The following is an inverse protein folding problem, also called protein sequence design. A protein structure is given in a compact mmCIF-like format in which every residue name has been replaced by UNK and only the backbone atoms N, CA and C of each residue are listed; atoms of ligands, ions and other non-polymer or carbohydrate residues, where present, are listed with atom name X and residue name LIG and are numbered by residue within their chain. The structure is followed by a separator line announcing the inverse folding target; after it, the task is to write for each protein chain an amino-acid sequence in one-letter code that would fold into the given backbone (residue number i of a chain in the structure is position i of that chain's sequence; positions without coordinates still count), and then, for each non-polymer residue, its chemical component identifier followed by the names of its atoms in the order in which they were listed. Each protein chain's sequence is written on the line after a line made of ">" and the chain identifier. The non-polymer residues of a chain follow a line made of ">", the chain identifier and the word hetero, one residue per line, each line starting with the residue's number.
data_IF_382270512752
#
_entry.id   IF_382270512752
#
_cell.length_a   1.000
_cell.length_b   1.000
_cell.length_c   1.000
_cell.angle_alpha   90.00
_cell.angle_beta   90.00
_cell.angle_gamma   90.00
#
_symmetry.space_group_name_H-M   'P 1'
#
loop_
_entity.id
_entity.type
_entity.pdbx_description
1 polymer ?
#
# COMPACT_ATOMS: atom_id res chain seq x y z
N UNK A 1 9.89 -69.71 17.35
CA UNK A 1 11.93 -70.11 16.99
C UNK A 1 11.73 -70.13 15.67
N UNK A 2 12.11 -69.21 14.43
CA UNK A 2 13.22 -69.16 13.44
C UNK A 2 11.71 -68.55 12.09
N UNK A 3 12.65 -67.97 11.12
CA UNK A 3 13.65 -67.56 10.79
C UNK A 3 13.26 -66.31 9.05
N UNK A 4 14.28 -65.66 9.39
CA UNK A 4 14.82 -64.79 8.48
C UNK A 4 13.58 -64.15 7.05
N UNK A 5 13.64 -62.81 6.87
CA UNK A 5 13.20 -62.01 5.31
C UNK A 5 14.40 -62.28 4.57
N UNK A 6 14.08 -62.81 3.15
CA UNK A 6 15.18 -61.20 2.60
C UNK A 6 13.73 -60.45 1.66
N UNK A 7 14.04 -59.39 1.48
CA UNK A 7 14.93 -58.41 0.90
C UNK A 7 14.28 -58.83 -0.94
N UNK A 8 13.06 -57.95 -1.70
CA UNK A 8 12.99 -58.10 -2.86
C UNK A 8 12.28 -56.49 -3.13
N UNK A 9 13.36 -55.53 -3.54
CA UNK A 9 13.09 -54.35 -3.69
C UNK A 9 13.30 -54.40 -5.10
N UNK A 10 12.13 -54.65 -6.45
CA UNK A 10 12.13 -55.09 -7.22
C UNK A 10 11.98 -53.55 -8.23
N UNK A 11 13.24 -53.13 -7.95
CA UNK A 11 13.50 -51.75 -9.56
C UNK A 11 13.18 -52.15 -10.97
N UNK A 12 11.80 -52.25 -10.95
CA UNK A 12 11.70 -52.14 -12.93
C UNK A 12 12.08 -50.80 -13.48
N UNK A 13 13.23 -50.56 -13.31
CA UNK A 13 14.06 -49.89 -14.61
C UNK A 13 13.39 -50.14 -15.76
N UNK A 14 11.98 -49.40 -16.09
CA UNK A 14 11.03 -49.54 -17.19
C UNK A 14 11.89 -48.37 -18.13
N UNK A 15 13.03 -48.55 -18.71
CA UNK A 15 13.62 -47.40 -19.71
C UNK A 15 12.47 -47.48 -21.60
N UNK A 16 11.40 -46.33 -21.07
CA UNK A 16 10.52 -46.34 -22.76
C UNK A 16 11.64 -45.27 -23.10
N UNK A 17 11.78 -45.14 -24.45
CA UNK A 17 11.97 -43.64 -25.04
C UNK A 17 11.00 -43.45 -25.20
N UNK A 18 10.94 -41.52 -24.46
CA UNK A 18 10.04 -41.30 -24.46
C UNK A 18 9.94 -40.29 -25.86
N UNK A 19 9.34 -41.25 -26.75
CA UNK A 19 9.21 -40.52 -27.91
C UNK A 19 9.12 -39.27 -28.08
N UNK A 20 9.46 -38.35 -28.79
CA UNK A 20 9.25 -36.81 -29.17
C UNK A 20 7.77 -36.62 -29.06
N UNK A 21 7.19 -36.30 -27.87
CA UNK A 21 5.66 -35.79 -28.19
C UNK A 21 6.06 -34.26 -28.89
N UNK A 22 6.03 -34.02 -30.31
CA UNK A 22 5.50 -32.76 -30.77
C UNK A 22 3.95 -32.62 -30.05
N UNK A 23 4.22 -31.98 -29.38
CA UNK A 23 3.00 -31.12 -28.62
C UNK A 23 2.72 -30.13 -29.67
N UNK A 24 2.21 -30.55 -30.93
CA UNK A 24 1.79 -29.45 -31.64
C UNK A 24 0.56 -29.06 -30.49
N UNK A 25 1.52 -27.90 -29.65
CA UNK A 25 0.14 -26.85 -28.94
C UNK A 25 -0.88 -25.68 -29.71
N UNK A 26 -1.98 -26.50 -29.71
CA UNK A 26 -2.88 -25.89 -30.71
C UNK A 26 -2.68 -24.41 -29.95
N UNK A 27 -2.10 -23.66 -31.30
CA UNK A 27 -2.50 -21.96 -31.31
C UNK A 27 -2.15 -21.52 -30.09
N UNK A 28 -0.93 -21.42 -29.75
CA UNK A 28 -0.27 -20.28 -28.95
C UNK A 28 -0.53 -18.99 -29.49
N UNK A 29 -1.81 -18.04 -28.74
CA UNK A 29 -2.04 -16.88 -28.86
C UNK A 29 -1.43 -15.64 -28.00
N UNK A 30 -0.37 -15.00 -28.85
CA UNK A 30 0.17 -13.98 -27.55
C UNK A 30 -0.55 -13.00 -27.54
N UNK A 31 -1.20 -12.60 -28.49
CA UNK A 31 -2.33 -11.68 -27.98
C UNK A 31 -3.33 -11.98 -26.68
N UNK A 32 -3.83 -12.77 -27.23
CA UNK A 32 -4.64 -13.40 -25.50
C UNK A 32 -4.10 -13.47 -24.29
N UNK A 33 -2.99 -13.94 -24.67
CA UNK A 33 -1.73 -13.79 -23.41
C UNK A 33 -1.29 -12.65 -22.98
N UNK A 34 -0.93 -11.43 -23.51
CA UNK A 34 -0.87 -10.31 -23.52
C UNK A 34 -1.87 -9.90 -22.77
N UNK A 35 -3.25 -9.81 -23.56
CA UNK A 35 -4.37 -9.64 -23.03
C UNK A 35 -4.92 -9.92 -21.40
N UNK A 36 -4.11 -11.30 -21.20
CA UNK A 36 -5.11 -11.95 -20.25
C UNK A 36 -3.77 -11.38 -18.86
N UNK A 37 -2.82 -10.92 -19.13
CA UNK A 37 -1.63 -10.39 -18.39
C UNK A 37 -2.48 -8.99 -17.89
N UNK A 38 -2.83 -8.01 -19.23
CA UNK A 38 -2.94 -6.58 -18.72
C UNK A 38 -4.46 -6.61 -18.07
N UNK A 39 -5.39 -7.49 -18.38
CA UNK A 39 -6.41 -7.63 -17.97
C UNK A 39 -6.50 -8.25 -16.35
N UNK A 40 -5.22 -9.35 -15.62
CA UNK A 40 -5.11 -9.37 -14.32
C UNK A 40 -4.01 -8.52 -13.59
N UNK A 41 -3.83 -7.28 -14.32
CA UNK A 41 -3.35 -5.98 -13.20
C UNK A 41 -4.44 -5.57 -13.09
N UNK A 42 -4.44 -4.96 -11.96
CA UNK A 42 -5.13 -3.82 -10.96
C UNK A 42 -4.63 -3.19 -10.39
N UNK A 43 -4.40 -1.87 -11.32
CA UNK A 43 -3.87 -0.69 -10.45
C UNK A 43 -4.58 -0.35 -9.27
N UNK A 44 -3.97 -0.58 -8.14
CA UNK A 44 -5.35 0.16 -6.65
C UNK A 44 -4.91 1.01 -6.60
N UNK A 45 -6.81 1.93 -6.17
CA UNK A 45 -6.79 3.44 -6.10
C UNK A 45 -6.89 3.34 -4.18
N UNK A 46 -6.58 2.31 -3.49
CA UNK A 46 -5.97 2.95 -2.16
C UNK A 46 -5.21 2.60 -1.97
N UNK A 47 -4.77 3.84 -0.99
CA UNK A 47 -3.02 3.74 -0.68
C UNK A 47 -3.16 3.14 0.52
N UNK A 48 -4.01 3.06 1.04
CA UNK A 48 -3.75 2.32 2.56
C UNK A 48 -3.24 3.33 3.62
N UNK A 49 -2.73 4.39 3.40
CA UNK A 49 -1.63 5.42 4.45
C UNK A 49 -3.23 5.92 5.31
N UNK A 50 -2.35 5.52 7.10
CA UNK A 50 -2.85 6.41 7.97
C UNK A 50 -2.92 7.76 7.90
N UNK A 51 -3.72 8.77 7.54
CA UNK A 51 -3.77 10.26 7.72
C UNK A 51 -3.41 10.78 8.95
N UNK A 52 -2.58 12.29 9.16
CA UNK A 52 -1.73 11.86 10.78
C UNK A 52 -2.64 12.93 11.18
N UNK A 53 -2.66 12.66 12.03
CA UNK A 53 -3.72 13.53 13.01
C UNK A 53 -2.41 14.77 13.46
N UNK A 54 -2.66 16.12 13.27
CA UNK A 54 -1.65 16.76 13.15
C UNK A 54 -1.81 17.14 14.76
N UNK A 55 -0.28 18.08 15.35
CA UNK A 55 -0.32 18.56 16.42
C UNK A 55 -1.07 19.68 16.95
N UNK A 56 -2.09 20.10 17.77
CA UNK A 56 -2.68 21.62 18.08
C UNK A 56 -1.49 22.30 18.30
N UNK A 57 -1.11 23.82 17.85
CA UNK A 57 -0.28 24.68 17.98
C UNK A 57 0.74 24.54 19.33
N UNK A 58 -0.57 24.71 20.66
CA UNK A 58 -0.37 24.53 21.98
C UNK A 58 0.20 23.34 22.43
N UNK A 59 0.24 22.05 21.68
CA UNK A 59 0.89 21.15 22.07
C UNK A 59 1.75 21.36 22.99
N UNK A 60 2.47 20.10 23.71
CA UNK A 60 3.52 20.13 24.24
C UNK A 60 4.63 19.34 23.39
N UNK A 61 5.92 20.31 23.35
CA UNK A 61 7.13 19.42 22.56
C UNK A 61 6.79 18.40 22.04
N UNK A 62 7.02 17.22 22.75
CA UNK A 62 7.12 15.93 22.95
C UNK A 62 5.59 15.43 21.64
N UNK A 63 4.79 16.12 21.56
CA UNK A 63 3.53 15.75 20.95
C UNK A 63 3.77 16.29 19.60
N UNK A 64 4.42 17.77 19.37
CA UNK A 64 4.33 18.31 17.93
C UNK A 64 5.35 17.31 17.27
N UNK A 65 6.46 16.92 18.16
CA UNK A 65 7.36 15.78 17.71
C UNK A 65 6.93 14.55 17.05
N UNK A 66 6.03 13.94 17.92
CA UNK A 66 5.13 12.89 17.49
C UNK A 66 4.38 13.21 16.22
N UNK A 67 3.95 14.28 16.28
CA UNK A 67 3.08 14.68 14.77
C UNK A 67 4.10 14.78 13.27
N UNK A 68 4.67 15.72 13.66
CA UNK A 68 5.96 15.46 12.59
C UNK A 68 6.65 14.09 12.20
N UNK A 69 7.12 13.62 13.35
CA UNK A 69 6.85 11.87 12.85
C UNK A 69 5.83 11.14 11.99
N UNK A 70 5.07 11.34 12.65
CA UNK A 70 3.95 11.04 11.72
C UNK A 70 3.50 11.36 10.68
N UNK A 71 3.48 12.44 10.19
CA UNK A 71 3.90 13.59 8.71
C UNK A 71 4.50 12.77 7.69
N UNK A 72 5.80 12.21 8.37
CA UNK A 72 7.01 11.47 7.51
C UNK A 72 6.72 10.37 7.13
N UNK A 73 6.03 9.45 8.24
CA UNK A 73 5.46 8.47 7.69
C UNK A 73 4.59 8.07 6.83
N UNK A 74 3.72 9.10 7.00
CA UNK A 74 2.84 9.48 6.33
C UNK A 74 2.65 9.49 4.74
N UNK A 75 4.31 10.82 4.59
CA UNK A 75 4.64 10.97 3.00
C UNK A 75 5.02 9.76 2.44
N UNK A 76 6.42 9.06 3.66
CA UNK A 76 6.93 8.24 2.84
C UNK A 76 5.73 6.66 2.04
N UNK A 77 4.80 6.80 3.18
CA UNK A 77 3.56 5.34 2.64
C UNK A 77 3.31 5.78 1.42
N UNK A 78 2.58 7.35 1.01
CA UNK A 78 2.59 7.66 0.08
C UNK A 78 2.93 6.81 -1.31
N UNK A 79 4.36 7.69 -1.02
CA UNK A 79 5.41 7.88 -2.35
C UNK A 79 5.45 6.31 -2.68
N UNK A 80 5.79 5.24 -1.35
CA UNK A 80 5.85 4.26 -1.88
C UNK A 80 4.54 3.41 -2.21
N UNK A 81 3.72 3.54 -2.14
CA UNK A 81 2.44 3.47 -2.30
C UNK A 81 2.38 3.34 -4.05
N UNK A 82 2.48 4.81 -4.59
CA UNK A 82 2.70 5.08 -5.78
C UNK A 82 3.69 4.42 -6.75
N UNK A 83 5.19 4.70 -5.93
CA UNK A 83 5.80 3.78 -6.81
C UNK A 83 6.18 2.27 -6.71
N UNK A 84 5.50 1.18 -5.89
CA UNK A 84 5.10 0.18 -5.88
C UNK A 84 4.23 -0.19 -6.97
N UNK A 85 3.09 0.73 -7.09
CA UNK A 85 2.13 0.75 -8.57
C UNK A 85 3.01 0.82 -9.68
N UNK A 86 3.81 1.95 -9.67
CA UNK A 86 4.59 2.35 -10.81
C UNK A 86 5.52 0.91 -11.32
N UNK A 87 5.91 0.27 -10.65
CA UNK A 87 6.93 -0.52 -10.58
C UNK A 87 6.42 -1.58 -11.04
N UNK A 88 4.72 -2.29 -10.91
CA UNK A 88 4.19 -3.21 -11.00
C UNK A 88 3.74 -2.89 -12.22
N UNK A 89 3.25 -1.57 -13.05
CA UNK A 89 2.98 -1.56 -14.36
C UNK A 89 4.14 -1.20 -15.47
N UNK A 90 5.10 -1.07 -14.97
CA UNK A 90 6.30 -1.06 -15.81
C UNK A 90 6.88 -2.49 -16.07
N UNK A 91 7.09 -3.40 -15.01
CA UNK A 91 6.87 -4.76 -15.37
C UNK A 91 5.94 -5.18 -16.27
N UNK A 92 4.95 -4.95 -16.10
CA UNK A 92 4.12 -5.48 -16.93
C UNK A 92 4.44 -5.12 -18.81
N UNK A 93 4.40 -3.51 -19.00
CA UNK A 93 4.82 -3.04 -19.87
C UNK A 93 5.77 -4.10 -20.32
N UNK A 94 7.35 -4.60 -19.48
CA UNK A 94 8.11 -4.56 -20.21
C UNK A 94 8.02 -6.43 -20.61
N UNK A 95 6.68 -6.98 -19.91
CA UNK A 95 6.68 -8.68 -20.44
C UNK A 95 5.73 -8.50 -21.52
N UNK A 96 5.27 -7.03 -21.75
CA UNK A 96 4.25 -7.02 -23.02
C UNK A 96 5.37 -6.55 -24.57
N UNK A 97 6.22 -6.19 -23.97
CA UNK A 97 7.47 -5.98 -25.08
C UNK A 97 8.10 -6.89 -25.12
N UNK A 98 8.67 -7.52 -24.43
CA UNK A 98 8.92 -8.60 -24.69
C UNK A 98 8.08 -10.09 -25.55
N UNK A 99 6.78 -9.96 -25.59
CA UNK A 99 5.78 -10.47 -26.35
C UNK A 99 5.80 -10.23 -28.01
N UNK A 100 5.91 -8.63 -27.44
CA UNK A 100 5.87 -7.95 -29.07
C UNK A 100 6.76 -8.22 -29.62
N UNK A 101 8.16 -8.19 -29.10
CA UNK A 101 9.22 -7.93 -30.13
C UNK A 101 9.75 -9.68 -30.27
N UNK A 102 9.11 -10.42 -30.01
CA UNK A 102 9.01 -12.22 -30.30
C UNK A 102 8.08 -12.23 -31.39
N UNK A 103 7.15 -12.04 -31.46
CA UNK A 103 5.78 -11.50 -32.45
C UNK A 103 5.17 -9.95 -33.12
N UNK A 104 6.30 -9.45 -33.93
CA UNK A 104 6.06 -8.03 -34.44
C UNK A 104 5.08 -7.82 -34.95
N UNK A 105 4.67 -9.18 -36.26
CA UNK A 105 4.07 -8.73 -37.06
C UNK A 105 2.45 -8.41 -36.67
N UNK A 106 1.84 -9.34 -35.42
CA UNK A 106 0.78 -8.51 -35.01
C UNK A 106 0.15 -7.51 -34.81
N UNK A 107 -1.00 -7.59 -34.77
CA UNK A 107 -1.93 -6.05 -34.29
C UNK A 107 -1.87 -5.92 -32.98
N UNK A 108 -0.97 -5.01 -32.20
CA UNK A 108 -1.34 -5.31 -30.77
C UNK A 108 -1.55 -3.63 -30.66
N UNK A 109 -1.97 -3.04 -31.11
CA UNK A 109 -2.59 -1.91 -31.00
C UNK A 109 -3.91 -1.94 -29.81
N UNK A 110 -4.88 -2.74 -29.67
CA UNK A 110 -5.79 -3.07 -28.72
C UNK A 110 -4.84 -3.65 -27.58
N UNK A 111 -3.93 -3.82 -27.58
CA UNK A 111 -2.97 -3.85 -26.05
C UNK A 111 -2.45 -2.50 -25.76
N UNK A 112 -1.83 -1.97 -26.68
CA UNK A 112 -1.32 -0.97 -26.05
C UNK A 112 -2.17 0.50 -25.67
N UNK A 113 -3.62 0.14 -26.13
CA UNK A 113 -4.45 1.19 -26.03
C UNK A 113 -4.62 0.25 -24.44
N UNK A 114 -4.80 -0.86 -24.19
CA UNK A 114 -5.40 -1.54 -22.73
C UNK A 114 -3.93 -1.13 -21.35
N UNK A 115 -2.90 -0.97 -21.91
CA UNK A 115 -1.91 -0.22 -21.10
C UNK A 115 -2.07 1.01 -21.03
N UNK A 116 -2.50 1.70 -21.91
CA UNK A 116 -2.29 3.21 -21.67
C UNK A 116 -3.47 3.55 -20.93
N UNK A 117 -4.87 2.83 -20.83
CA UNK A 117 -6.06 3.14 -19.45
C UNK A 117 -5.47 2.83 -18.59
N UNK A 118 -4.22 1.48 -17.99
CA UNK A 118 -3.60 1.49 -16.95
C UNK A 118 -2.76 2.39 -16.65
N UNK A 119 -1.79 3.18 -17.41
CA UNK A 119 -1.34 4.46 -16.81
C UNK A 119 -2.05 5.51 -16.40
N UNK A 120 -3.29 5.81 -17.17
CA UNK A 120 -4.37 6.73 -16.96
C UNK A 120 -4.57 6.14 -15.33
N UNK A 121 -5.08 5.22 -15.04
CA UNK A 121 -5.77 4.77 -14.09
C UNK A 121 -4.74 5.54 -12.71
N UNK A 122 -3.04 4.86 -13.19
CA UNK A 122 -1.60 5.58 -12.27
C UNK A 122 -1.83 6.81 -12.10
N UNK A 123 -1.94 7.64 -13.25
CA UNK A 123 -2.21 8.88 -13.03
C UNK A 123 -3.44 9.73 -11.88
N UNK A 124 -4.58 9.05 -12.22
CA UNK A 124 -5.45 9.01 -11.28
C UNK A 124 -5.23 8.98 -9.76
N UNK A 125 -3.94 7.69 -9.40
CA UNK A 125 -3.44 7.69 -7.81
C UNK A 125 -2.62 8.84 -7.94
N UNK A 126 -1.81 9.13 -8.76
CA UNK A 126 -0.84 10.54 -8.45
C UNK A 126 -1.90 11.40 -8.00
N UNK A 127 -3.50 11.73 -8.52
CA UNK A 127 -4.02 12.95 -8.40
C UNK A 127 -4.55 12.78 -6.78
N UNK A 128 -5.26 11.63 -6.50
CA UNK A 128 -5.66 11.31 -5.36
C UNK A 128 -4.71 11.43 -4.15
N UNK A 129 -3.47 11.52 -4.43
CA UNK A 129 -2.01 11.23 -3.26
C UNK A 129 -2.05 12.80 -3.04
N UNK A 130 -2.23 13.40 -4.29
CA UNK A 130 -2.19 14.71 -4.43
C UNK A 130 -2.81 15.41 -3.53
N UNK A 131 -4.31 15.29 -3.35
CA UNK A 131 -5.48 15.42 -2.63
C UNK A 131 -5.09 15.24 -1.39
N UNK A 132 -4.37 14.21 -1.33
CA UNK A 132 -4.38 13.44 0.37
C UNK A 132 -3.35 14.51 1.02
N UNK A 133 -2.26 14.57 0.81
CA UNK A 133 -1.21 15.61 1.29
C UNK A 133 -1.85 17.16 1.59
N UNK A 134 -2.42 17.69 0.34
CA UNK A 134 -3.07 19.02 0.66
C UNK A 134 -4.29 18.59 1.92
N UNK A 135 -4.97 17.80 1.49
CA UNK A 135 -6.10 17.61 2.90
C UNK A 135 -4.87 17.59 4.62
N UNK A 136 -3.78 16.87 4.67
CA UNK A 136 -3.17 17.11 5.75
C UNK A 136 -2.27 18.20 5.94
N UNK A 137 -1.92 19.21 5.32
CA UNK A 137 -1.61 20.60 5.23
C UNK A 137 -3.12 21.37 5.43
N UNK A 138 -3.65 21.49 4.93
CA UNK A 138 -5.16 21.92 5.03
C UNK A 138 -5.48 21.75 6.69
N UNK A 139 -5.83 20.69 7.04
CA UNK A 139 -5.70 20.10 8.55
C UNK A 139 -4.72 20.84 9.44
N UNK A 140 -3.73 20.76 9.40
CA UNK A 140 -2.42 21.77 10.02
C UNK A 140 -3.49 23.63 10.32
N UNK A 141 -3.66 23.83 9.16
CA UNK A 141 -3.78 25.32 9.08
C UNK A 141 -5.17 25.94 9.68
N UNK A 142 -6.24 24.54 9.55
CA UNK A 142 -7.79 24.72 10.19
C UNK A 142 -7.22 24.78 11.95
N UNK A 143 -6.26 23.80 12.27
CA UNK A 143 -5.77 23.84 13.49
C UNK A 143 -5.18 24.90 14.41
N UNK A 144 -4.02 25.31 13.43
CA UNK A 144 -3.65 26.33 13.92
C UNK A 144 -4.69 27.68 13.85
N UNK A 145 -5.86 27.43 13.12
CA UNK A 145 -6.30 28.85 13.35
C UNK A 145 -7.60 28.44 14.35
N UNK A 146 -7.81 27.79 14.87
CA UNK A 146 -8.29 27.32 15.91
C UNK A 146 -7.45 27.27 17.63
N UNK A 147 -6.55 26.55 17.47
CA UNK A 147 -5.26 26.65 18.83
C UNK A 147 -4.40 27.58 18.77
N UNK A 148 -4.12 28.50 17.62
CA UNK A 148 -2.93 29.32 17.48
C UNK A 148 -3.11 30.67 18.23
N UNK A 149 -1.92 31.59 18.07
CA UNK A 149 -2.14 32.87 19.36
C UNK A 149 -3.20 33.89 18.69
N UNK A 150 -4.01 34.23 19.35
CA UNK A 150 -4.81 34.46 19.49
C UNK A 150 -6.49 33.90 18.92
N UNK A 151 -5.91 32.67 18.94
CA UNK A 151 -7.23 31.78 18.71
C UNK A 151 -8.71 31.95 19.86
N UNK A 152 -9.30 31.40 18.82
CA UNK A 152 -10.56 31.34 20.03
C UNK A 152 -10.55 30.39 21.17
N UNK A 153 -10.03 29.57 20.84
CA UNK A 153 -9.23 28.26 22.32
C UNK A 153 -8.21 28.96 23.09
N UNK A 154 -7.54 29.78 22.40
CA UNK A 154 -6.24 29.94 23.21
C UNK A 154 -6.56 30.53 24.70
N UNK A 155 -7.68 30.91 25.00
CA UNK A 155 -8.15 31.69 26.31
C UNK A 155 -8.82 30.97 26.86
N UNK A 156 -9.45 29.43 26.66
CA UNK A 156 -10.18 28.54 27.20
C UNK A 156 -9.27 27.46 28.20
N UNK A 157 -10.26 27.57 29.27
CA UNK A 157 -9.20 26.55 30.42
C UNK A 157 -8.75 25.05 29.70
N UNK A 158 -9.51 24.56 28.73
CA UNK A 158 -9.32 22.72 28.07
C UNK A 158 -8.46 23.25 26.96
N UNK A 159 -7.24 24.57 27.27
CA UNK A 159 -6.04 24.75 26.20
C UNK A 159 -5.05 23.68 26.97
N UNK A 160 -4.26 22.69 26.09
CA UNK A 160 -3.84 22.19 26.83
C UNK A 160 -2.07 22.52 27.07
N UNK A 161 -1.69 23.79 26.72
CA UNK A 161 -0.76 24.40 26.87
C UNK A 161 -1.34 25.32 28.40
N UNK A 162 -2.31 25.46 28.63
CA UNK A 162 -3.07 26.35 29.71
C UNK A 162 -2.87 24.96 30.80
N UNK A 163 -2.89 23.75 30.87
CA UNK A 163 -2.73 23.18 32.08
C UNK A 163 -1.74 23.32 32.99
N UNK A 164 -1.91 23.96 34.05
CA UNK A 164 -1.17 24.73 35.15
C UNK A 164 -0.40 23.10 36.35
N UNK A 165 -0.76 22.50 35.54
CA UNK A 165 -0.28 20.85 35.94
C UNK A 165 0.92 20.13 35.33
N UNK A 166 1.62 21.40 33.76
CA UNK A 166 2.64 20.82 33.38
C UNK A 166 4.03 20.93 34.11
N UNK A 167 4.27 21.15 35.55
CA UNK A 167 5.55 20.83 36.06
C UNK A 167 5.32 20.20 37.30
N UNK A 168 6.30 18.66 36.99
CA UNK A 168 6.49 17.98 38.21
C UNK A 168 5.58 16.67 38.54
N UNK A 169 6.70 15.68 38.53
CA UNK A 169 6.08 14.63 39.39
C UNK A 169 5.22 13.64 38.68
N UNK A 170 5.70 12.30 38.22
CA UNK A 170 4.57 11.02 38.18
C UNK A 170 3.94 10.91 38.94
N UNK A 171 2.44 10.39 38.81
CA UNK A 171 1.57 9.42 39.57
C UNK A 171 0.93 9.59 38.21
N UNK A 172 0.21 8.33 37.50
CA UNK A 172 -1.13 7.99 36.90
C UNK A 172 -1.94 7.72 38.17
N UNK A 173 -2.94 8.74 38.19
CA UNK A 173 -4.03 8.19 39.06
C UNK A 173 -4.78 6.70 38.43
N UNK A 174 -4.94 5.83 38.85
CA UNK A 174 -5.58 4.72 38.75
C UNK A 174 -7.14 5.54 39.43
N UNK A 175 -7.75 5.96 38.49
CA UNK A 175 -9.28 6.12 38.83
C UNK A 175 -10.11 4.96 38.51
N UNK A 176 -10.29 3.62 38.60
CA UNK A 176 -11.01 2.94 38.75
C UNK A 176 -12.05 3.93 39.44
N UNK A 177 -12.77 4.67 39.17
CA UNK A 177 -13.79 5.44 39.43
C UNK A 177 -14.91 4.81 38.67
N UNK A 178 -15.71 3.65 39.05
CA UNK A 178 -16.96 3.27 39.21
C UNK A 178 -17.81 4.27 38.34
N UNK A 179 -18.39 4.02 36.96
CA UNK A 179 -19.53 4.91 36.28
C UNK A 179 -20.44 5.00 37.53
N UNK A 180 -21.04 6.11 37.96
CA UNK A 180 -22.31 6.06 38.61
C UNK A 180 -23.06 6.52 37.02
N UNK A 181 -24.52 5.96 37.30
CA UNK A 181 -25.13 5.88 36.62
C UNK A 181 -25.74 7.17 35.27
N UNK A 182 -25.60 6.94 34.44
CA UNK A 182 -26.50 8.28 33.74
C UNK A 182 -28.13 7.39 33.66
N UNK A 183 -28.87 8.73 33.91
CA UNK A 183 -30.70 7.94 33.85
C UNK A 183 -30.76 7.21 32.51
#
# INVERSE_FOLDING_TARGET
>A
MGVLRPLAFFFALVSAPVCAQQADYPDYDPLAEAQSMVDAHVVSDRTGCSVPIPATWNAPYWEQQAAMRRRVVFEQCLERAYTREYDRLERLGYRVADLRDAYPELDWSGIEYALDLKWEDLDRVESKIAIQRQWAETAITILDTFTGPGAPLDSSPLNPARNPYGGYGGYRPDTSVSAPGVP
#
